data_IF_416782153446
#
_entry.id   IF_416782153446
#
_cell.length_a   1.000
_cell.length_b   1.000
_cell.length_c   1.000
_cell.angle_alpha   90.00
_cell.angle_beta   90.00
_cell.angle_gamma   90.00
#
_symmetry.space_group_name_H-M   'P 1'
#
loop_
_entity.id
_entity.type
_entity.pdbx_description
1 polymer ?
#
# COMPACT_ATOMS: atom_id res chain seq x y z
N UNK A 1 17.83 -7.03 6.20
CA UNK A 1 17.61 -5.57 6.45
C UNK A 1 16.57 -5.51 7.44
N UNK A 2 16.38 -4.15 8.18
CA UNK A 2 15.66 -3.90 9.42
C UNK A 2 14.85 -2.15 8.82
N UNK A 3 13.35 -2.32 9.05
CA UNK A 3 13.51 -0.93 8.89
C UNK A 3 12.30 -0.91 10.04
N UNK A 4 12.36 0.49 10.48
CA UNK A 4 11.56 0.66 11.75
C UNK A 4 10.48 0.98 11.29
N UNK A 5 9.32 0.77 12.92
CA UNK A 5 8.31 0.54 12.38
C UNK A 5 7.37 2.31 12.15
N UNK A 6 6.89 2.67 11.61
CA UNK A 6 6.87 4.58 11.92
C UNK A 6 5.59 4.53 11.86
N UNK A 7 4.42 5.66 12.84
CA UNK A 7 3.04 5.46 12.78
C UNK A 7 3.05 6.83 12.38
N UNK A 8 2.16 6.94 11.48
CA UNK A 8 1.66 7.99 10.96
C UNK A 8 0.00 8.37 10.89
N UNK A 9 -0.50 9.46 11.04
CA UNK A 9 -1.71 9.56 10.96
C UNK A 9 -2.41 10.10 9.61
N UNK A 10 -3.10 9.25 9.08
CA UNK A 10 -4.02 9.59 8.29
C UNK A 10 -5.47 9.88 8.01
N UNK A 11 -5.81 10.97 7.16
CA UNK A 11 -6.89 11.65 6.92
C UNK A 11 -7.88 10.60 6.46
N UNK A 12 -8.79 9.63 6.58
CA UNK A 12 -9.88 8.78 5.86
C UNK A 12 -10.82 9.34 5.90
N UNK A 13 -11.84 9.28 4.90
CA UNK A 13 -13.18 9.81 4.86
C UNK A 13 -13.41 11.11 5.80
N UNK A 14 -12.52 11.98 6.20
CA UNK A 14 -13.17 13.22 7.32
C UNK A 14 -12.36 12.72 8.22
N UNK A 15 -11.81 11.29 8.80
CA UNK A 15 -11.36 10.78 9.94
C UNK A 15 -9.99 10.93 10.58
N UNK A 16 -9.17 10.91 11.10
CA UNK A 16 -8.07 10.48 11.03
C UNK A 16 -7.91 9.52 11.74
N UNK A 17 -6.64 8.16 11.19
CA UNK A 17 -6.76 7.27 11.71
C UNK A 17 -5.44 6.84 11.56
N UNK A 18 -4.56 6.31 12.40
CA UNK A 18 -3.47 6.08 13.14
C UNK A 18 -3.04 4.76 12.15
N UNK A 19 -2.06 4.76 11.49
CA UNK A 19 -1.59 3.52 10.55
C UNK A 19 0.49 3.07 11.21
N UNK A 20 0.25 2.11 11.58
CA UNK A 20 2.00 1.81 11.43
C UNK A 20 2.24 0.87 10.67
N UNK A 21 3.40 1.24 10.22
CA UNK A 21 3.80 0.55 8.98
C UNK A 21 5.72 1.00 8.98
N UNK A 22 6.02 -0.43 8.80
CA UNK A 22 7.68 -0.49 8.50
C UNK A 22 8.09 0.80 7.55
N UNK A 23 9.15 1.57 7.82
CA UNK A 23 9.31 2.65 6.92
C UNK A 23 9.44 2.26 5.77
N UNK A 24 9.83 1.18 5.14
CA UNK A 24 10.08 0.44 3.97
C UNK A 24 8.79 0.42 2.73
N UNK A 25 7.40 0.20 3.97
CA UNK A 25 6.19 0.35 3.30
C UNK A 25 5.68 1.73 3.18
N UNK A 26 6.05 2.74 3.89
CA UNK A 26 5.61 3.75 3.54
C UNK A 26 6.44 4.69 2.75
N UNK A 27 7.57 4.42 2.54
CA UNK A 27 8.18 4.59 1.05
C UNK A 27 7.40 4.33 -0.45
N UNK A 28 7.81 2.86 0.03
CA UNK A 28 6.71 2.07 -1.11
C UNK A 28 5.64 2.78 -1.49
N UNK A 29 4.51 3.06 -0.76
CA UNK A 29 3.31 3.97 -0.55
C UNK A 29 3.33 5.33 -1.33
N UNK A 30 4.07 6.01 -0.69
CA UNK A 30 4.73 7.64 -1.66
C UNK A 30 5.04 7.01 -2.99
N UNK A 31 5.89 6.05 -3.36
CA UNK A 31 6.01 6.06 -4.73
C UNK A 31 4.57 5.47 -5.63
N UNK A 32 4.30 4.95 -4.56
CA UNK A 32 2.93 4.02 -6.00
C UNK A 32 1.82 5.01 -6.23
N UNK A 33 1.44 6.26 -5.14
CA UNK A 33 1.20 7.36 -5.00
C UNK A 33 1.47 8.12 -6.20
N UNK A 34 2.86 8.65 -5.95
CA UNK A 34 3.28 9.16 -7.33
C UNK A 34 2.96 9.15 -8.65
N UNK A 35 3.39 7.92 -8.59
CA UNK A 35 2.92 7.09 -10.23
C UNK A 35 1.71 7.10 -9.81
N UNK A 36 0.63 7.06 -9.35
CA UNK A 36 -0.70 7.12 -10.06
C UNK A 36 -1.28 8.45 -10.10
N UNK A 37 -0.34 9.83 -9.62
CA UNK A 37 -0.93 10.97 -9.05
C UNK A 37 -1.51 10.95 -8.32
N UNK A 38 -1.51 10.25 -7.20
CA UNK A 38 -2.97 10.11 -6.14
C UNK A 38 -1.80 10.74 -5.23
N UNK A 39 -2.72 11.56 -3.92
CA UNK A 39 -1.62 11.80 -2.42
C UNK A 39 -1.75 10.39 -1.25
N UNK A 40 -0.87 10.79 -0.90
CA UNK A 40 -0.73 9.36 0.30
C UNK A 40 -2.16 8.94 1.34
N UNK A 41 -2.87 9.98 1.26
CA UNK A 41 -4.06 9.58 2.01
C UNK A 41 -4.93 8.83 0.80
N UNK A 42 -5.17 9.73 -0.32
CA UNK A 42 -6.21 8.74 -1.35
C UNK A 42 -5.85 7.37 -1.61
N UNK A 43 -4.52 7.42 -1.85
CA UNK A 43 -4.25 5.95 -1.83
C UNK A 43 -4.47 4.65 -0.58
N UNK A 44 -4.23 4.86 0.45
CA UNK A 44 -4.95 4.55 1.64
C UNK A 44 -6.20 4.61 1.35
N UNK A 45 -7.04 5.22 1.19
CA UNK A 45 -8.57 5.31 1.32
C UNK A 45 -8.92 4.02 0.57
N UNK A 46 -8.53 4.43 -0.96
CA UNK A 46 -8.63 3.58 -1.59
C UNK A 46 -8.46 1.98 -1.43
N UNK A 47 -7.20 1.61 -0.69
CA UNK A 47 -7.01 0.05 -0.03
C UNK A 47 -7.37 0.20 0.78
N UNK A 48 -8.16 0.93 2.27
CA UNK A 48 -9.23 0.60 2.78
C UNK A 48 -10.55 0.35 2.28
N UNK A 49 -10.85 1.08 1.20
CA UNK A 49 -12.36 0.73 0.73
C UNK A 49 -11.82 -0.66 0.42
N UNK A 50 -11.34 -1.18 -0.26
CA UNK A 50 -11.14 -2.45 -0.75
C UNK A 50 -10.66 -3.85 -0.25
N UNK A 51 -10.47 -2.96 1.09
CA UNK A 51 -9.95 -4.51 1.88
C UNK A 51 -11.27 -5.06 2.69
N UNK A 52 -11.15 -6.18 2.59
CA UNK A 52 -12.45 -6.97 3.08
C UNK A 52 -12.62 -7.53 4.05
N UNK A 53 -11.01 -7.65 5.29
CA UNK A 53 -11.52 -8.03 6.23
C UNK A 53 -9.20 -7.81 6.90
N UNK A 54 -9.39 -7.97 8.27
CA UNK A 54 -8.02 -7.68 8.69
C UNK A 54 -8.40 -6.01 9.03
N UNK A 55 -6.68 -5.51 9.00
CA UNK A 55 -6.39 -4.56 9.68
C UNK A 55 -5.66 -3.92 8.68
N UNK A 56 -5.77 -2.62 8.66
CA UNK A 56 -5.55 -1.61 7.47
C UNK A 56 -4.22 -1.49 7.19
N UNK A 57 -2.93 -1.78 8.38
CA UNK A 57 -1.46 -2.19 8.17
C UNK A 57 -1.40 -3.34 7.34
N UNK A 58 -2.20 -4.16 7.32
CA UNK A 58 -2.25 -5.82 6.74
C UNK A 58 -2.34 -5.11 4.84
N UNK A 59 -3.61 -5.18 4.93
CA UNK A 59 -4.31 -4.42 3.83
C UNK A 59 -3.07 -3.28 3.40
N UNK A 60 -2.47 -2.63 3.70
CA UNK A 60 -1.53 -1.79 2.95
C UNK A 60 -0.30 -3.17 2.38
N UNK A 61 0.38 -3.37 3.01
CA UNK A 61 1.45 -4.16 3.40
C UNK A 61 0.93 -4.98 2.05
N UNK A 62 0.29 -6.07 1.86
CA UNK A 62 0.34 -6.66 1.07
C UNK A 62 -0.40 -6.16 -0.27
N UNK A 63 -0.86 -5.06 -0.70
CA UNK A 63 -0.80 -4.01 -1.68
C UNK A 63 0.53 -3.77 -2.29
N UNK A 64 1.42 -2.89 -0.96
CA UNK A 64 2.37 -2.79 -1.86
C UNK A 64 3.68 -4.01 -2.02
N UNK A 65 3.39 -4.63 -1.24
CA UNK A 65 4.30 -6.20 -1.65
C UNK A 65 3.74 -6.45 -3.35
N UNK A 66 2.57 -6.69 -3.42
CA UNK A 66 1.90 -7.42 -4.66
C UNK A 66 1.95 -6.05 -5.84
N UNK A 67 1.78 -4.77 -5.59
CA UNK A 67 2.68 -3.99 -6.29
C UNK A 67 3.74 -3.57 -7.06
N UNK A 68 5.29 -4.03 -5.76
CA UNK A 68 6.14 -4.32 -6.27
C UNK A 68 6.44 -5.56 -6.65
N UNK A 69 5.88 -6.58 -6.72
CA UNK A 69 6.51 -7.68 -7.19
C UNK A 69 5.93 -7.86 -8.49
N UNK A 70 4.39 -7.32 -9.14
CA UNK A 70 4.77 -7.38 -10.34
C UNK A 70 5.31 -6.48 -11.28
N UNK A 71 5.50 -5.05 -10.68
CA UNK A 71 6.55 -4.76 -11.43
C UNK A 71 7.81 -5.48 -11.50
N UNK A 72 8.47 -5.70 -10.77
CA UNK A 72 9.67 -6.00 -10.71
C UNK A 72 9.74 -7.82 -11.25
N UNK A 73 8.86 -8.29 -11.65
CA UNK A 73 8.76 -9.40 -12.35
C UNK A 73 9.00 -8.89 -13.91
N UNK A 74 8.36 -8.11 -14.19
CA UNK A 74 8.00 -7.29 -15.59
C UNK A 74 7.97 -7.80 -16.71
N UNK A 75 7.89 -9.55 -16.09
CA UNK A 75 6.90 -10.03 -17.78
C UNK A 75 6.11 -10.97 -16.98
N UNK A 76 5.23 -11.46 -15.99
CA UNK A 76 4.80 -11.52 -15.51
C UNK A 76 3.65 -12.61 -16.50
N UNK A 77 3.92 -13.87 -16.25
CA UNK A 77 3.17 -14.80 -17.32
C UNK A 77 1.74 -14.36 -17.54
N UNK A 78 1.27 -14.77 -18.83
CA UNK A 78 -0.09 -14.51 -18.58
C UNK A 78 -0.40 -15.62 -17.71
N UNK A 79 -0.25 -16.35 -17.52
CA UNK A 79 -0.81 -17.80 -16.79
C UNK A 79 -1.07 -16.78 -14.89
N UNK A 80 -0.04 -16.30 -14.55
CA UNK A 80 -0.15 -15.78 -13.97
C UNK A 80 -0.96 -14.68 -13.45
N UNK A 81 -1.03 -13.84 -14.56
CA UNK A 81 -2.18 -12.49 -14.73
C UNK A 81 -3.33 -12.98 -14.42
N UNK A 82 -3.08 -14.10 -15.15
CA UNK A 82 -4.63 -14.60 -15.42
C UNK A 82 -4.82 -15.41 -14.33
N UNK A 83 -5.12 -14.91 -13.97
CA UNK A 83 -5.81 -15.06 -12.93
C UNK A 83 -6.45 -14.88 -12.73
#
# INVERSE_FOLDING_TARGET
MKSPVVKRSIVLGGHKTSVSLEEAFWVGMKEVAGQRSMTLSELVCEIDTNRHQGNLSSAIRLFVLDYFRSRAMGWVPAAQQSR
#
